data_IF_828094840423
#
_entry.id   IF_828094840423
#
_cell.length_a   1.000
_cell.length_b   1.000
_cell.length_c   1.000
_cell.angle_alpha   90.00
_cell.angle_beta   90.00
_cell.angle_gamma   90.00
#
_symmetry.space_group_name_H-M   'P 1'
#
loop_
_entity.id
_entity.type
_entity.pdbx_description
1 polymer ?
#
# COMPACT_ATOMS: atom_id res chain seq x y z
N UNK A 1 14.81 45.89 -44.12
CA UNK A 1 16.53 45.52 -44.12
C UNK A 1 15.90 44.59 -42.21
N UNK A 2 15.57 43.09 -42.45
CA UNK A 2 16.31 42.49 -41.52
C UNK A 2 15.67 40.94 -42.23
N UNK A 3 17.04 40.22 -42.72
CA UNK A 3 17.13 38.54 -43.05
C UNK A 3 17.03 37.67 -41.75
N UNK A 4 16.20 37.19 -41.30
CA UNK A 4 16.20 36.43 -39.88
C UNK A 4 16.06 34.81 -40.57
N UNK A 5 17.53 34.17 -40.69
CA UNK A 5 17.69 33.01 -40.72
C UNK A 5 16.96 31.83 -40.20
N UNK A 6 16.83 30.66 -41.84
CA UNK A 6 16.97 29.94 -42.36
C UNK A 6 17.28 29.06 -41.32
N UNK A 7 16.97 27.97 -40.61
CA UNK A 7 17.34 27.14 -39.68
C UNK A 7 17.33 25.85 -40.62
N UNK A 8 18.12 25.28 -40.84
CA UNK A 8 18.22 23.90 -41.20
C UNK A 8 18.38 22.51 -40.49
N UNK A 9 17.38 21.09 -41.18
CA UNK A 9 16.89 20.26 -40.90
C UNK A 9 18.08 19.42 -40.97
N UNK A 10 19.05 19.46 -40.49
CA UNK A 10 20.60 18.52 -40.19
C UNK A 10 21.11 18.05 -38.82
N UNK A 11 20.89 16.91 -38.39
CA UNK A 11 21.57 16.07 -37.84
C UNK A 11 21.99 16.27 -36.29
N UNK A 12 20.57 16.17 -35.57
CA UNK A 12 21.17 15.95 -34.12
C UNK A 12 21.85 14.50 -33.33
N UNK A 13 23.44 14.89 -33.46
CA UNK A 13 23.98 13.84 -33.06
C UNK A 13 23.57 13.06 -31.62
N UNK A 14 23.16 11.67 -31.63
CA UNK A 14 23.14 10.61 -31.13
C UNK A 14 24.17 10.45 -29.74
N UNK A 15 24.49 11.36 -28.98
CA UNK A 15 25.29 11.49 -27.66
C UNK A 15 24.98 11.99 -26.43
N UNK A 16 23.90 12.03 -26.17
CA UNK A 16 23.98 13.09 -24.37
C UNK A 16 23.08 12.19 -23.87
N UNK A 17 22.29 11.31 -23.76
CA UNK A 17 20.75 11.03 -23.07
C UNK A 17 20.96 9.84 -22.54
N UNK A 18 22.39 9.00 -22.43
CA UNK A 18 22.58 7.72 -21.41
C UNK A 18 22.72 8.36 -19.87
N UNK A 19 22.98 9.44 -19.41
CA UNK A 19 23.27 9.65 -18.33
C UNK A 19 22.62 10.01 -17.24
N UNK A 20 21.01 10.29 -17.57
CA UNK A 20 19.70 10.78 -16.75
C UNK A 20 19.05 9.30 -16.31
N UNK A 21 19.15 8.41 -16.84
CA UNK A 21 18.59 6.85 -17.15
C UNK A 21 18.63 6.15 -15.56
N UNK A 22 20.33 6.44 -15.24
CA UNK A 22 20.87 5.67 -13.89
C UNK A 22 20.35 6.17 -12.82
N UNK A 23 20.04 7.63 -12.70
CA UNK A 23 19.37 8.21 -11.22
C UNK A 23 18.21 7.90 -10.60
N UNK A 24 17.21 7.33 -11.66
CA UNK A 24 16.23 7.11 -11.62
C UNK A 24 15.57 6.28 -11.36
N UNK A 25 16.57 4.83 -11.32
CA UNK A 25 16.51 3.54 -10.33
C UNK A 25 16.96 3.96 -8.87
N UNK A 26 17.49 4.63 -8.49
CA UNK A 26 17.73 4.67 -7.13
C UNK A 26 16.82 5.50 -6.66
N UNK A 27 16.46 6.45 -7.00
CA UNK A 27 15.44 7.74 -6.36
C UNK A 27 14.15 7.08 -6.59
N UNK A 28 13.76 5.97 -7.25
CA UNK A 28 12.32 5.58 -7.27
C UNK A 28 12.09 4.45 -6.51
N UNK A 29 13.45 3.80 -6.37
CA UNK A 29 13.29 2.69 -4.78
C UNK A 29 13.83 3.47 -3.72
N UNK A 30 14.26 4.85 -3.43
CA UNK A 30 14.17 5.66 -2.18
C UNK A 30 12.89 5.95 -1.82
N UNK A 31 12.42 6.33 -3.28
CA UNK A 31 11.09 6.79 -2.92
C UNK A 31 9.90 6.09 -2.55
N UNK A 32 9.89 4.48 -3.18
CA UNK A 32 9.51 3.41 -2.69
C UNK A 32 9.40 2.96 -1.13
N UNK A 33 10.61 3.12 -0.98
CA UNK A 33 11.22 2.59 0.46
C UNK A 33 10.49 3.72 1.81
N UNK A 34 10.81 5.11 1.15
CA UNK A 34 10.55 6.12 1.96
C UNK A 34 9.34 6.25 2.14
N UNK A 35 8.35 5.87 1.33
CA UNK A 35 6.70 5.81 0.87
C UNK A 35 6.06 4.34 1.72
N UNK A 36 6.68 3.50 1.29
CA UNK A 36 6.56 2.24 2.09
C UNK A 36 6.68 2.20 3.90
N UNK A 37 7.49 2.79 4.28
CA UNK A 37 8.28 3.19 5.63
C UNK A 37 7.38 4.57 5.82
N UNK A 38 5.89 4.11 5.98
CA UNK A 38 5.36 5.87 7.15
C UNK A 38 5.55 4.90 8.23
N UNK A 39 6.88 5.57 9.01
CA UNK A 39 6.89 5.19 10.40
C UNK A 39 6.02 5.40 11.21
N UNK A 40 5.47 6.57 10.99
CA UNK A 40 3.76 6.49 11.66
C UNK A 40 3.24 6.30 11.99
N UNK A 41 2.83 5.03 10.62
CA UNK A 41 2.04 3.51 10.57
C UNK A 41 2.15 2.60 11.05
N UNK A 42 3.80 2.41 10.80
CA UNK A 42 4.57 0.90 11.76
C UNK A 42 4.27 1.24 12.77
N UNK A 43 4.66 2.37 13.52
CA UNK A 43 4.66 2.46 15.14
C UNK A 43 2.84 2.07 15.70
N UNK A 44 1.62 2.79 14.63
CA UNK A 44 0.35 2.22 15.42
C UNK A 44 0.50 0.51 15.09
N UNK A 45 0.96 -0.39 14.06
CA UNK A 45 0.88 -1.35 13.92
C UNK A 45 1.78 -2.44 14.75
N UNK A 46 3.00 -1.95 15.77
CA UNK A 46 4.18 -2.65 16.39
C UNK A 46 3.12 -3.26 17.66
N UNK A 47 2.07 -2.67 18.16
CA UNK A 47 1.55 -3.52 19.00
C UNK A 47 0.84 -4.74 18.60
N UNK A 48 0.18 -4.32 18.23
CA UNK A 48 -0.24 -5.58 16.65
C UNK A 48 0.64 -6.78 16.70
N UNK A 49 1.90 -6.41 16.39
CA UNK A 49 2.87 -7.26 16.12
C UNK A 49 4.09 -8.12 17.81
N UNK A 50 3.50 -7.24 18.05
CA UNK A 50 4.19 -7.78 19.89
C UNK A 50 3.52 -8.72 20.21
N UNK A 51 1.50 -8.12 19.88
CA UNK A 51 0.55 -9.44 20.46
C UNK A 51 0.48 -10.32 19.86
N UNK A 52 1.01 -10.61 18.28
CA UNK A 52 0.92 -11.91 17.53
C UNK A 52 2.26 -12.50 17.42
N UNK A 53 3.18 -12.12 18.09
CA UNK A 53 4.88 -12.66 18.03
C UNK A 53 4.58 -13.89 18.70
N UNK A 54 4.33 -14.19 20.00
CA UNK A 54 4.27 -15.39 20.60
C UNK A 54 2.78 -16.00 19.86
N UNK A 55 1.84 -15.94 19.06
CA UNK A 55 0.25 -16.50 18.65
C UNK A 55 1.40 -17.76 17.87
N UNK A 56 0.20 -18.49 16.91
CA UNK A 56 0.39 -19.75 16.71
C UNK A 56 0.68 -19.14 15.03
N UNK A 57 0.99 -19.38 14.10
CA UNK A 57 1.22 -19.13 12.67
C UNK A 57 0.10 -18.93 12.26
N UNK A 58 -1.45 -20.26 12.21
CA UNK A 58 -1.94 -20.46 12.00
C UNK A 58 -3.80 -20.03 11.95
N UNK A 59 -3.56 -18.87 12.22
CA UNK A 59 -4.62 -17.66 12.82
C UNK A 59 -5.32 -17.04 11.37
N UNK A 60 -6.37 -16.82 11.74
CA UNK A 60 -7.66 -16.61 11.11
C UNK A 60 -7.51 -14.90 11.34
N UNK A 61 -6.45 -14.11 10.47
CA UNK A 61 -6.32 -12.42 10.69
C UNK A 61 -7.31 -11.79 9.82
N UNK A 62 -8.35 -10.60 10.22
CA UNK A 62 -9.09 -10.07 9.37
C UNK A 62 -8.11 -9.15 9.54
N UNK A 63 -7.97 -8.03 8.46
CA UNK A 63 -7.62 -6.33 9.05
C UNK A 63 -8.95 -5.46 8.09
N UNK A 64 -9.39 -4.62 9.29
CA UNK A 64 -10.93 -3.96 8.72
C UNK A 64 -10.09 -2.50 8.28
N UNK A 65 -10.75 -1.71 6.87
CA UNK A 65 -9.73 -0.62 6.51
C UNK A 65 -8.76 -0.85 6.06
N UNK A 66 -8.28 -2.18 5.67
CA UNK A 66 -6.73 -1.99 5.54
C UNK A 66 -6.24 -1.36 4.46
N UNK A 67 -7.23 -0.79 3.69
CA UNK A 67 -6.39 -0.03 2.59
C UNK A 67 -5.86 -0.81 1.46
N UNK A 68 -5.05 -0.25 0.51
CA UNK A 68 -4.95 -1.01 -0.53
C UNK A 68 -2.73 -1.16 -0.50
N UNK A 69 -2.50 -1.00 0.99
CA UNK A 69 -0.86 -0.73 1.30
C UNK A 69 -1.03 -2.32 2.16
N UNK A 70 -1.40 -3.05 1.81
CA UNK A 70 -1.13 -4.08 2.75
C UNK A 70 -1.92 -4.50 4.19
N UNK A 71 -2.27 -3.30 4.76
CA UNK A 71 -2.66 -3.55 5.89
C UNK A 71 -1.32 -4.27 7.33
N UNK A 72 -2.15 -4.65 8.09
CA UNK A 72 -1.01 -5.66 9.35
C UNK A 72 -0.20 -6.58 8.15
N UNK A 73 -0.45 -7.39 6.82
CA UNK A 73 0.49 -7.75 6.88
C UNK A 73 1.90 -7.70 5.87
N UNK A 74 1.83 -5.93 5.93
CA UNK A 74 3.17 -5.14 5.70
C UNK A 74 4.25 -5.19 7.21
N UNK A 75 3.58 -5.26 8.17
CA UNK A 75 4.67 -5.44 9.79
C UNK A 75 4.26 -7.02 10.50
N UNK A 76 3.41 -7.52 10.08
CA UNK A 76 3.10 -8.74 10.58
C UNK A 76 3.48 -9.83 9.51
N UNK A 77 4.87 -10.24 8.98
CA UNK A 77 4.58 -11.54 7.70
C UNK A 77 3.48 -12.55 7.87
N UNK A 78 2.56 -12.67 8.05
CA UNK A 78 1.74 -13.73 8.15
C UNK A 78 0.71 -13.40 7.16
N UNK A 79 -0.05 -14.49 6.50
CA UNK A 79 -1.55 -14.33 6.15
C UNK A 79 -2.55 -13.79 6.48
N UNK A 80 -3.20 -12.49 6.06
CA UNK A 80 -4.57 -12.24 6.41
C UNK A 80 -5.48 -11.80 5.69
N UNK A 81 -6.68 -11.64 6.12
CA UNK A 81 -7.67 -11.11 4.99
C UNK A 81 -7.75 -9.57 5.49
N UNK A 82 -8.08 -9.05 4.53
CA UNK A 82 -7.96 -7.00 4.28
C UNK A 82 -9.43 -6.93 3.80
N UNK A 83 -10.50 -6.58 4.33
CA UNK A 83 -11.18 -5.74 3.81
C UNK A 83 -11.14 -4.36 3.80
N UNK A 84 -11.55 -3.16 2.14
CA UNK A 84 -12.30 -2.08 2.45
C UNK A 84 -13.16 -2.02 1.26
N UNK A 85 -13.66 -0.79 1.41
CA UNK A 85 -14.93 -0.80 0.54
C UNK A 85 -14.20 -0.39 -1.29
N UNK A 86 -12.66 -0.32 -0.89
CA UNK A 86 -12.00 0.14 -2.61
C UNK A 86 -10.34 -0.37 -2.25
N UNK A 87 -10.33 -1.46 -3.41
CA UNK A 87 -8.60 -1.41 -3.89
C UNK A 87 -8.19 -0.55 -5.03
N UNK A 88 -6.39 -0.16 -5.03
CA UNK A 88 -6.09 0.11 -6.03
C UNK A 88 -5.16 -1.25 -5.98
N UNK A 89 -5.64 -2.26 -7.58
CA UNK A 89 -5.42 -3.31 -7.34
C UNK A 89 -3.40 -3.42 -7.98
N UNK A 90 -3.21 -2.52 -8.57
CA UNK A 90 -1.94 -2.02 -9.04
C UNK A 90 -1.32 -2.30 -7.33
N UNK A 91 -1.59 -1.76 -6.82
CA UNK A 91 -0.78 -1.85 -5.03
C UNK A 91 -0.81 -2.93 -4.05
N UNK A 92 -2.09 -3.58 -4.61
CA UNK A 92 -1.95 -5.05 -3.85
C UNK A 92 -1.19 -6.00 -4.51
N UNK A 93 -0.79 -6.02 -5.74
CA UNK A 93 0.69 -6.82 -6.31
C UNK A 93 2.08 -6.87 -5.50
N UNK A 94 2.08 -5.74 -4.51
CA UNK A 94 3.62 -6.33 -3.58
C UNK A 94 3.25 -6.52 -2.24
N UNK A 95 1.55 -6.75 -1.95
CA UNK A 95 1.18 -7.54 -1.05
C UNK A 95 1.20 -8.99 -1.12
N UNK A 96 1.25 -9.63 -0.89
CA UNK A 96 1.47 -11.71 -1.60
C UNK A 96 0.35 -11.90 -0.46
N UNK A 97 0.95 -11.60 0.64
CA UNK A 97 0.08 -12.14 1.80
C UNK A 97 -1.30 -11.77 2.29
N UNK A 98 -1.71 -10.17 1.80
CA UNK A 98 -3.23 -9.72 1.66
C UNK A 98 -4.25 -10.72 0.59
N UNK A 99 -4.97 -11.34 1.48
CA UNK A 99 -5.87 -11.74 0.86
C UNK A 99 -7.20 -10.46 0.90
N UNK A 100 -7.33 -9.64 -0.40
CA UNK A 100 -8.07 -8.45 -0.40
C UNK A 100 -9.83 -8.60 -0.55
N UNK A 101 -10.15 -8.16 0.12
CA UNK A 101 -11.78 -8.28 0.01
C UNK A 101 -12.82 -6.89 0.06
N UNK A 102 -13.63 -6.77 -0.77
CA UNK A 102 -13.69 -5.40 -1.35
C UNK A 102 -15.34 -5.70 -0.71
N UNK A 103 -15.30 -5.22 0.38
CA UNK A 103 -16.79 -5.00 1.49
C UNK A 103 -16.76 -3.72 2.29
N UNK A 104 -18.09 -3.43 2.61
CA UNK A 104 -18.28 -2.43 3.73
C UNK A 104 -17.72 -3.29 4.94
N UNK A 105 -17.10 -2.55 6.04
CA UNK A 105 -16.71 -2.69 7.22
C UNK A 105 -17.94 -3.33 8.35
N UNK A 106 -18.88 -2.19 8.05
CA UNK A 106 -20.50 -2.38 8.47
C UNK A 106 -21.02 -4.01 8.38
N UNK A 107 -20.81 -4.72 7.50
CA UNK A 107 -21.71 -5.71 6.41
C UNK A 107 -20.22 -6.50 6.14
N UNK A 108 -19.65 -7.22 6.90
CA UNK A 108 -18.26 -8.13 7.09
C UNK A 108 -19.02 -9.65 6.14
N UNK A 109 -18.35 -9.69 4.94
CA UNK A 109 -18.68 -11.50 4.30
C UNK A 109 -18.07 -12.53 4.90
N UNK A 110 -18.16 -12.34 6.56
CA UNK A 110 -17.39 -13.18 6.80
C UNK A 110 -18.48 -14.71 7.88
N UNK A 111 -18.39 -15.57 8.31
CA UNK A 111 -19.21 -16.28 9.48
C UNK A 111 -18.86 -15.75 10.88
N UNK A 112 -20.04 -16.06 11.48
CA UNK A 112 -19.61 -15.86 12.87
C UNK A 112 -18.91 -16.92 13.26
N UNK A 113 -17.92 -16.47 13.72
CA UNK A 113 -16.49 -16.97 15.17
C UNK A 113 -15.97 -18.30 14.33
N UNK A 114 -15.65 -17.32 12.68
CA UNK A 114 -14.81 -17.91 11.76
C UNK A 114 -13.28 -17.38 11.39
N UNK A 115 -13.04 -16.00 12.47
CA UNK A 115 -12.17 -15.27 12.58
C UNK A 115 -11.51 -15.62 14.23
N UNK A 116 -9.97 -15.64 14.12
CA UNK A 116 -9.65 -15.70 15.48
C UNK A 116 -8.77 -14.14 16.18
N UNK A 117 -8.70 -13.03 15.23
CA UNK A 117 -7.99 -11.96 15.29
C UNK A 117 -8.94 -10.93 14.41
N UNK A 118 -9.84 -9.96 15.01
CA UNK A 118 -9.89 -9.07 13.94
C UNK A 118 -9.31 -7.61 14.24
N UNK A 119 -8.85 -6.91 13.11
CA UNK A 119 -8.04 -5.41 13.33
C UNK A 119 -8.78 -4.35 13.09
N UNK A 120 -8.85 -3.09 13.48
CA UNK A 120 -9.59 -2.55 13.16
C UNK A 120 -8.65 -0.81 13.49
N UNK A 121 -7.83 -0.31 12.72
CA UNK A 121 -6.95 0.83 12.91
C UNK A 121 -7.36 1.92 11.63
N UNK A 122 -7.52 3.56 12.35
CA UNK A 122 -7.27 4.11 11.63
C UNK A 122 -8.43 4.04 10.60
N UNK A 123 -9.87 3.91 11.01
CA UNK A 123 -10.94 3.37 10.14
C UNK A 123 -11.89 4.09 10.71
N UNK A 124 -12.28 3.82 11.85
CA UNK A 124 -13.72 4.06 12.16
C UNK A 124 -13.64 5.85 12.44
N UNK A 125 -13.29 6.91 12.45
CA UNK A 125 -13.28 7.71 12.17
C UNK A 125 -13.79 8.21 10.95
N UNK A 126 -13.86 7.63 9.38
CA UNK A 126 -14.38 7.52 8.76
C UNK A 126 -15.73 7.06 8.54
N UNK A 127 -16.44 6.72 9.68
CA UNK A 127 -17.69 6.71 9.69
C UNK A 127 -18.19 7.85 10.18
N UNK A 128 -19.80 7.75 9.23
CA UNK A 128 -20.67 9.34 9.69
C UNK A 128 -21.05 8.37 11.41
N UNK A 129 -21.03 9.28 12.49
CA UNK A 129 -21.94 8.86 13.55
C UNK A 129 -23.21 8.50 13.16
N UNK A 130 -23.80 7.15 13.72
CA UNK A 130 -24.99 7.10 13.27
C UNK A 130 -25.70 8.02 14.33
N UNK A 131 -27.08 8.06 13.79
CA UNK A 131 -28.14 9.19 14.46
C UNK A 131 -28.45 8.05 15.59
N UNK A 132 -27.76 7.41 17.07
CA UNK A 132 -28.75 6.76 17.82
C UNK A 132 -29.63 7.54 18.27
#
# INVERSE_FOLDING_TARGET
MSDMFRLDAGRVQTGRLRRLGRLAGPLARYQRWNWAWRLEIALRYQPIADALADRPAGLRILDVGCGSKGGVTSYVPRPAFGVDVTFDRERLQDHPLLTAVVASGAALPFADDSLDVVLCLDTLEHLTPAAW
#
